data_IF_205891637980
#
_entry.id   IF_205891637980
#
_cell.length_a   1.000
_cell.length_b   1.000
_cell.length_c   1.000
_cell.angle_alpha   90.00
_cell.angle_beta   90.00
_cell.angle_gamma   90.00
#
_symmetry.space_group_name_H-M   'P 1'
#
loop_
_entity.id
_entity.type
_entity.pdbx_description
1 polymer ?
#
# COMPACT_ATOMS: atom_id res chain seq x y z
N UNK A 1 -5.14 -3.45 -24.73
CA UNK A 1 -5.07 -2.15 -24.77
C UNK A 1 -5.42 -0.92 -23.57
N UNK A 2 -6.68 -0.73 -23.73
CA UNK A 2 -6.84 0.56 -22.77
C UNK A 2 -6.59 0.17 -21.00
N UNK A 3 -6.90 -1.15 -20.76
CA UNK A 3 -6.70 -2.10 -19.38
C UNK A 3 -5.27 -2.18 -18.87
N UNK A 4 -4.18 -3.03 -20.27
CA UNK A 4 -2.90 -2.49 -20.67
C UNK A 4 -2.03 -1.55 -19.38
N UNK A 5 -2.31 -0.30 -20.29
CA UNK A 5 -2.31 1.07 -20.18
C UNK A 5 -2.59 1.64 -18.68
N UNK A 6 -3.65 1.31 -18.16
CA UNK A 6 -4.25 1.92 -16.91
C UNK A 6 -3.26 1.10 -15.90
N UNK A 7 -3.01 -0.28 -16.21
CA UNK A 7 -2.16 -1.37 -14.91
C UNK A 7 -0.91 -0.36 -15.19
N UNK A 8 -0.19 -0.30 -16.15
CA UNK A 8 1.22 0.27 -16.64
C UNK A 8 1.06 1.45 -15.59
N UNK A 9 -0.05 2.28 -15.86
CA UNK A 9 0.01 3.60 -15.31
C UNK A 9 0.07 3.60 -13.87
N UNK A 10 -0.51 2.67 -13.21
CA UNK A 10 -0.96 2.46 -11.82
C UNK A 10 0.57 1.73 -11.61
N UNK A 11 1.09 0.49 -12.25
CA UNK A 11 2.55 0.11 -11.81
C UNK A 11 3.69 1.46 -11.53
N UNK A 12 3.36 1.96 -12.29
CA UNK A 12 4.49 3.23 -12.09
C UNK A 12 4.47 4.32 -11.22
N UNK A 13 3.08 4.71 -11.13
CA UNK A 13 2.55 5.39 -10.18
C UNK A 13 2.80 4.61 -8.66
N UNK A 14 2.81 3.43 -8.28
CA UNK A 14 2.87 2.65 -7.04
C UNK A 14 4.62 2.22 -7.03
N UNK A 15 5.90 2.75 -7.88
CA UNK A 15 6.94 2.35 -7.58
C UNK A 15 7.51 4.29 -7.91
N UNK A 16 6.75 5.21 -7.66
CA UNK A 16 7.11 6.65 -7.37
C UNK A 16 6.53 7.03 -6.42
N UNK A 17 5.85 6.01 -5.54
CA UNK A 17 5.31 6.43 -4.12
C UNK A 17 5.41 4.97 -2.99
N UNK A 18 6.74 4.29 -3.06
CA UNK A 18 7.51 3.44 -2.29
C UNK A 18 7.50 4.35 -1.05
N UNK A 19 7.81 5.02 -1.03
CA UNK A 19 8.53 6.04 0.30
C UNK A 19 7.31 6.10 0.81
N UNK A 20 6.05 6.23 0.80
CA UNK A 20 4.78 7.27 1.14
C UNK A 20 4.97 6.57 2.50
N UNK A 21 4.32 7.45 3.37
CA UNK A 21 3.97 7.08 4.65
C UNK A 21 2.82 7.50 4.90
N UNK A 22 2.07 7.12 5.99
CA UNK A 22 0.51 7.60 6.46
C UNK A 22 0.84 9.15 6.37
N UNK A 23 1.97 9.91 7.31
CA UNK A 23 2.15 11.59 7.16
C UNK A 23 1.85 12.02 5.93
N UNK A 24 3.00 11.28 4.61
CA UNK A 24 2.72 11.57 3.40
C UNK A 24 2.18 11.43 2.64
N UNK A 25 0.81 9.99 2.76
CA UNK A 25 0.25 9.65 1.83
C UNK A 25 -0.86 10.76 1.63
N UNK A 26 -1.36 11.65 0.74
CA UNK A 26 -2.23 12.86 0.81
C UNK A 26 -3.59 11.86 0.66
N UNK A 27 -4.45 12.89 1.06
CA UNK A 27 -5.96 12.02 1.28
C UNK A 27 -6.53 11.92 0.09
N UNK A 28 -6.37 12.58 -1.40
CA UNK A 28 -6.87 11.90 -2.70
C UNK A 28 -6.18 10.53 -3.13
N UNK A 29 -4.86 10.30 -2.94
CA UNK A 29 -4.36 9.01 -2.80
C UNK A 29 -4.71 7.68 -2.33
N UNK A 30 -5.07 8.28 -1.17
CA UNK A 30 -5.85 7.43 -0.08
C UNK A 30 -7.60 6.59 -0.89
N UNK A 31 -8.20 7.81 -1.59
CA UNK A 31 -9.31 7.47 -2.23
C UNK A 31 -8.96 7.49 -3.18
N UNK A 32 -8.08 7.16 -3.61
CA UNK A 32 -7.62 6.76 -5.06
C UNK A 32 -7.49 4.86 -5.11
N UNK A 33 -7.05 4.66 -3.98
CA UNK A 33 -6.64 3.47 -3.77
C UNK A 33 -8.18 2.43 -2.88
N UNK A 34 -8.69 3.16 -1.86
CA UNK A 34 -10.32 3.06 -1.71
C UNK A 34 -11.04 2.79 -2.94
N UNK A 35 -11.14 3.46 -4.06
CA UNK A 35 -11.86 3.55 -5.27
C UNK A 35 -11.73 2.47 -5.91
N UNK A 36 -10.27 1.73 -6.13
CA UNK A 36 -9.56 0.71 -6.87
C UNK A 36 -10.27 -0.09 -5.96
N UNK A 37 -9.88 -0.68 -4.55
CA UNK A 37 -10.53 -1.54 -3.88
C UNK A 37 -12.57 -2.00 -4.47
N UNK A 38 -13.13 -1.06 -4.14
CA UNK A 38 -14.46 -1.37 -4.49
C UNK A 38 -14.56 -1.57 -6.22
N UNK A 39 -13.66 -0.92 -7.53
CA UNK A 39 -14.08 -1.66 -8.60
C UNK A 39 -13.86 -2.45 -8.80
N UNK A 40 -12.40 -2.76 -8.86
CA UNK A 40 -11.72 -4.26 -9.03
C UNK A 40 -10.71 -4.19 -7.95
N UNK A 41 -11.39 -5.36 -6.84
CA UNK A 41 -10.45 -5.75 -5.59
C UNK A 41 -9.20 -6.43 -6.53
N UNK A 42 -9.49 -7.19 -7.39
CA UNK A 42 -8.48 -8.36 -7.81
C UNK A 42 -6.64 -7.41 -8.53
N UNK A 43 -6.92 -5.98 -9.01
CA UNK A 43 -6.33 -5.00 -9.40
C UNK A 43 -5.63 -4.52 -8.09
N UNK A 44 -6.72 -4.11 -7.02
CA UNK A 44 -6.31 -3.96 -5.69
C UNK A 44 -4.90 -4.59 -5.32
N UNK A 45 -5.45 -6.13 -4.84
CA UNK A 45 -3.96 -6.94 -4.60
C UNK A 45 -3.37 -6.87 -5.27
N UNK A 46 -3.06 -6.90 -7.08
CA UNK A 46 -2.19 -7.00 -7.21
C UNK A 46 -1.29 -5.72 -7.51
N UNK A 47 -1.62 -4.84 -7.09
CA UNK A 47 -0.84 -3.42 -7.18
C UNK A 47 -0.23 -3.44 -5.61
N UNK A 48 -1.22 -3.91 -4.60
CA UNK A 48 -0.59 -3.88 -3.09
C UNK A 48 0.33 -5.04 -3.41
N UNK A 49 0.39 -6.01 -3.95
CA UNK A 49 1.59 -7.21 -3.97
C UNK A 49 2.58 -6.13 -4.98
N UNK A 50 2.43 -5.57 -5.42
CA UNK A 50 3.27 -4.90 -6.55
C UNK A 50 4.17 -4.18 -5.77
N UNK A 51 3.95 -3.30 -5.49
CA UNK A 51 4.29 -2.21 -4.27
C UNK A 51 5.02 -3.01 -2.83
N UNK A 52 4.27 -3.99 -1.95
CA UNK A 52 5.63 -4.42 -1.47
C UNK A 52 6.14 -5.42 -1.53
N UNK A 53 6.42 -6.22 -2.75
CA UNK A 53 6.94 -6.66 -3.45
C UNK A 53 9.20 -5.70 -3.66
N UNK A 54 8.55 -4.65 -4.82
CA UNK A 54 9.18 -3.78 -5.12
C UNK A 54 10.35 -2.89 -3.57
N UNK A 55 9.07 -2.78 -2.93
CA UNK A 55 9.56 -2.08 -1.44
C UNK A 55 10.67 -2.87 -0.81
N UNK A 56 10.44 -4.59 -0.42
CA UNK A 56 11.14 -5.27 0.10
C UNK A 56 12.29 -5.54 -0.72
N UNK A 57 12.59 -5.99 -1.68
CA UNK A 57 13.26 -5.89 -2.77
C UNK A 57 14.68 -5.05 -2.66
N UNK A 58 14.14 -3.60 -2.65
CA UNK A 58 15.09 -2.21 -2.09
C UNK A 58 15.70 -2.80 -1.01
N UNK A 59 14.54 -3.01 0.02
CA UNK A 59 14.93 -2.92 1.68
C UNK A 59 16.28 -4.00 1.84
N UNK A 60 15.41 -5.20 1.47
CA UNK A 60 15.80 -6.86 2.33
C UNK A 60 16.41 -7.26 1.04
N UNK A 61 16.94 -6.91 -0.34
CA UNK A 61 17.45 -7.84 -1.70
C UNK A 61 16.59 -9.09 -1.17
N UNK A 62 15.40 -9.16 -0.91
CA UNK A 62 14.41 -10.68 -1.47
C UNK A 62 13.36 -10.05 -1.61
N UNK A 63 12.65 -11.17 -2.28
CA UNK A 63 11.39 -11.39 -3.20
C UNK A 63 10.55 -12.22 -2.36
N UNK A 64 10.85 -13.29 -1.49
CA UNK A 64 10.70 -14.28 -0.83
C UNK A 64 9.79 -13.85 -0.04
N UNK A 65 8.76 -14.72 0.68
CA UNK A 65 8.07 -14.54 1.89
C UNK A 65 6.62 -15.22 1.97
N UNK A 66 6.64 -15.47 2.99
CA UNK A 66 5.33 -16.60 2.95
C UNK A 66 3.57 -15.54 2.81
N UNK A 67 2.53 -16.41 2.75
CA UNK A 67 1.74 -15.94 2.18
C UNK A 67 1.02 -14.98 3.51
N UNK A 68 1.53 -15.77 4.39
CA UNK A 68 0.76 -15.33 5.89
C UNK A 68 1.03 -13.82 6.27
N UNK A 69 2.66 -13.66 5.60
CA UNK A 69 2.86 -11.64 6.17
C UNK A 69 2.32 -10.98 4.84
N UNK A 70 1.95 -11.13 3.77
CA UNK A 70 1.33 -10.76 2.57
C UNK A 70 0.16 -10.35 2.96
N UNK A 71 -0.90 -11.37 3.76
CA UNK A 71 -2.36 -11.42 4.34
C UNK A 71 -2.01 -10.33 5.60
N UNK A 72 -1.26 -10.45 6.43
CA UNK A 72 -0.59 -9.07 7.63
C UNK A 72 -0.38 -8.06 7.27
N UNK A 73 0.38 -7.69 5.76
CA UNK A 73 0.63 -6.71 5.17
C UNK A 73 -0.92 -6.07 4.98
N UNK A 74 -1.49 -6.67 4.07
CA UNK A 74 -2.87 -6.19 3.00
C UNK A 74 -3.73 -5.89 4.24
N UNK A 75 -3.90 -6.47 5.44
CA UNK A 75 -4.59 -6.02 6.46
C UNK A 75 -4.14 -4.38 7.16
N UNK A 76 -2.92 -4.62 7.71
CA UNK A 76 -2.17 -3.24 7.90
C UNK A 76 -2.45 -2.15 6.67
N UNK A 77 -2.08 -2.56 5.63
CA UNK A 77 -2.98 -1.08 4.40
C UNK A 77 -3.75 -0.92 3.93
N UNK A 78 -4.65 -1.56 4.05
CA UNK A 78 -6.06 -1.50 4.20
C UNK A 78 -6.12 -0.50 5.63
N UNK A 79 -6.02 -0.61 6.95
CA UNK A 79 -5.76 0.29 8.20
C UNK A 79 -5.21 1.60 7.75
N UNK A 80 -3.78 1.66 7.49
CA UNK A 80 -3.05 2.61 6.87
C UNK A 80 -4.14 3.71 5.81
N UNK A 81 -4.58 3.27 4.92
CA UNK A 81 -5.66 3.73 4.53
C UNK A 81 -6.67 4.39 4.68
N UNK A 82 -7.55 3.30 5.83
CA UNK A 82 -8.18 4.22 6.37
C UNK A 82 -7.90 5.33 7.59
N UNK A 83 -7.39 4.71 8.23
CA UNK A 83 -6.13 6.22 9.25
C UNK A 83 -5.96 7.29 8.05
N UNK A 84 -5.59 7.34 7.04
CA UNK A 84 -5.17 8.59 6.11
C UNK A 84 -6.78 9.67 6.00
N UNK A 85 -7.92 8.42 5.26
CA UNK A 85 -9.23 8.94 5.01
C UNK A 85 -9.86 9.65 6.13
N UNK A 86 -9.16 9.20 7.55
CA UNK A 86 -10.26 9.39 9.13
C UNK A 86 -9.35 11.01 9.06
N UNK A 87 -8.65 10.96 8.43
CA UNK A 87 -7.37 12.41 9.30
C UNK A 87 -6.66 11.76 10.63
N UNK A 88 -6.51 10.88 11.20
CA UNK A 88 -5.89 9.59 12.36
C UNK A 88 -4.33 9.22 12.00
N UNK A 89 -3.71 9.69 10.64
CA UNK A 89 -2.72 9.12 10.38
C UNK A 89 -1.29 10.11 10.50
N UNK A 90 -1.51 11.48 11.16
CA UNK A 90 -0.74 12.14 10.66
C UNK A 90 0.41 12.11 11.63
N UNK A 91 0.07 11.68 13.04
CA UNK A 91 1.28 11.65 14.27
C UNK A 91 2.01 10.70 13.82
N UNK A 92 2.46 9.62 13.59
CA UNK A 92 3.16 8.61 13.18
C UNK A 92 3.35 8.07 11.86
N UNK A 93 4.22 8.46 11.12
CA UNK A 93 4.74 7.84 9.98
C UNK A 93 4.62 6.45 9.70
N UNK A 94 4.18 6.01 9.21
CA UNK A 94 3.37 4.47 8.85
C UNK A 94 4.13 4.10 7.82
N UNK A 95 5.28 3.37 7.45
CA UNK A 95 5.66 3.45 5.66
C UNK A 95 4.35 2.26 4.84
N UNK A 96 4.12 2.68 3.24
CA UNK A 96 2.46 2.12 2.62
C UNK A 96 3.05 1.11 2.92
N UNK A 97 3.95 0.64 2.48
CA UNK A 97 4.34 -1.02 1.79
C UNK A 97 5.11 -1.67 3.18
N UNK A 98 5.64 -1.46 3.67
CA UNK A 98 6.01 -2.13 4.75
C UNK A 98 5.13 -2.51 5.89
N UNK A 99 5.07 -4.01 6.38
CA UNK A 99 4.50 -4.77 7.39
C UNK A 99 4.84 -3.81 8.60
N UNK A 100 4.09 -3.43 9.67
CA UNK A 100 4.35 -2.51 10.78
C UNK A 100 3.49 -3.40 11.99
N UNK A 101 3.55 -3.93 12.72
CA UNK A 101 2.63 -5.15 13.13
C UNK A 101 1.96 -3.62 14.16
N UNK A 102 0.54 -4.31 14.39
CA UNK A 102 -0.54 -3.60 14.59
C UNK A 102 -0.49 -2.83 15.81
N UNK A 103 0.15 -3.19 16.85
CA UNK A 103 0.83 -3.28 18.36
C UNK A 103 1.17 -1.47 17.99
N UNK A 104 2.29 -1.42 17.20
CA UNK A 104 2.66 0.02 17.07
C UNK A 104 1.82 1.16 16.28
N UNK A 105 0.21 0.75 15.99
CA UNK A 105 -0.60 1.36 15.58
C UNK A 105 -2.01 1.81 17.02
N UNK A 106 -0.87 1.48 18.08
CA UNK A 106 -2.28 1.34 19.01
C UNK A 106 -1.13 2.39 20.28
N UNK A 107 -0.35 3.09 19.63
CA UNK A 107 1.17 3.97 20.38
C UNK A 107 1.04 5.03 20.40
#
# INVERSE_FOLDING_TARGET
>A
MRRDNEELAMRTWVEKNLEATTASLSKDMAVRWQRLMMRDEKLFYQLALYGFVKFRRRERQDESFPEREFCHFLGEFQLKLRLVLRGKGRANPLPLFQRVGHEALRA
#
